data_IF_486462667218
#
_entry.id   IF_486462667218
#
_cell.length_a   1.000
_cell.length_b   1.000
_cell.length_c   1.000
_cell.angle_alpha   90.00
_cell.angle_beta   90.00
_cell.angle_gamma   90.00
#
_symmetry.space_group_name_H-M   'P 1'
#
loop_
_entity.id
_entity.type
_entity.pdbx_description
1 polymer ?
#
# COMPACT_ATOMS: atom_id res chain seq x y z
N UNK A 1 9.59 -23.46 -10.33
CA UNK A 1 9.10 -22.49 -9.63
C UNK A 1 8.84 -20.67 -9.83
N UNK A 2 8.05 -20.24 -10.23
CA UNK A 2 8.22 -18.99 -10.49
C UNK A 2 8.16 -18.32 -9.36
N UNK A 3 9.64 -17.68 -8.47
CA UNK A 3 9.66 -16.27 -7.77
C UNK A 3 8.71 -15.39 -7.70
N UNK A 4 7.80 -15.45 -7.64
CA UNK A 4 6.82 -13.58 -7.85
C UNK A 4 7.49 -12.49 -6.75
N UNK A 5 7.89 -11.81 -7.87
CA UNK A 5 8.57 -10.23 -7.15
C UNK A 5 8.23 -9.75 -5.99
N UNK A 6 8.92 -9.87 -4.78
CA UNK A 6 7.76 -9.38 -3.71
C UNK A 6 7.53 -7.71 -4.14
N UNK A 7 8.11 -6.99 -5.07
CA UNK A 7 8.08 -5.65 -5.25
C UNK A 7 7.77 -5.92 -6.88
N UNK A 8 6.78 -4.81 -6.91
CA UNK A 8 6.38 -4.70 -8.69
C UNK A 8 7.48 -3.44 -9.25
N UNK A 9 7.31 -2.98 -10.65
CA UNK A 9 7.81 -2.07 -11.23
C UNK A 9 8.11 -0.70 -10.40
N UNK A 10 7.25 -0.38 -10.06
CA UNK A 10 6.79 0.81 -9.20
C UNK A 10 6.55 0.23 -7.43
N UNK A 11 7.24 0.67 -6.96
CA UNK A 11 7.28 0.29 -5.74
C UNK A 11 5.97 1.14 -4.37
N UNK A 12 5.06 0.17 -4.42
CA UNK A 12 4.54 0.86 -3.34
C UNK A 12 4.32 0.16 -1.72
N UNK A 13 4.73 0.58 -0.89
CA UNK A 13 4.86 0.41 0.50
C UNK A 13 4.36 0.94 1.54
N UNK A 14 4.45 0.19 2.49
CA UNK A 14 4.04 0.58 4.04
C UNK A 14 2.42 0.75 3.92
N UNK A 15 1.20 0.38 3.26
CA UNK A 15 0.07 0.57 3.15
C UNK A 15 -0.75 0.67 4.33
N UNK A 16 -1.21 1.76 4.69
CA UNK A 16 -2.03 1.79 5.98
C UNK A 16 -3.99 1.93 5.68
N UNK A 17 -4.11 2.01 6.46
CA UNK A 17 -4.54 1.20 7.64
C UNK A 17 -3.86 -0.37 8.17
N UNK A 18 -3.33 -0.50 8.37
CA UNK A 18 -2.77 -2.15 8.75
C UNK A 18 -3.28 -2.09 10.18
N UNK A 19 -3.66 -3.35 10.80
CA UNK A 19 -3.86 -3.80 12.03
C UNK A 19 -2.98 -4.70 12.20
N UNK A 20 -1.98 -5.25 13.30
CA UNK A 20 -0.81 -6.03 13.47
C UNK A 20 -0.41 -6.52 12.32
N UNK A 21 0.22 -5.74 11.41
CA UNK A 21 1.10 -6.42 10.14
C UNK A 21 0.11 -6.63 9.26
N UNK A 22 -1.50 -6.82 9.15
CA UNK A 22 -1.95 -7.33 8.19
C UNK A 22 -3.17 -8.18 9.00
N UNK A 23 -2.41 -8.95 9.91
CA UNK A 23 -3.02 -10.08 10.67
C UNK A 23 -4.26 -9.74 11.10
N UNK A 24 -4.95 -8.44 11.58
CA UNK A 24 -6.25 -7.97 12.02
C UNK A 24 -6.88 -7.12 10.87
N UNK A 25 -8.47 -7.15 10.84
CA UNK A 25 -8.67 -6.07 10.06
C UNK A 25 -9.14 -4.66 10.49
N UNK A 26 -8.10 -4.22 9.71
CA UNK A 26 -8.88 -2.78 9.77
C UNK A 26 -10.19 -2.25 10.19
N UNK A 27 -10.92 -1.38 10.45
CA UNK A 27 -12.60 -1.00 10.56
C UNK A 27 -13.06 -0.20 10.75
N UNK A 28 -14.09 0.29 9.85
CA UNK A 28 -14.88 1.15 9.91
C UNK A 28 -16.26 1.09 9.94
N UNK A 29 -17.28 2.17 10.35
CA UNK A 29 -18.83 2.19 10.09
C UNK A 29 -19.58 2.74 8.78
N UNK A 30 -20.77 2.21 8.02
CA UNK A 30 -21.46 2.62 7.39
C UNK A 30 -21.52 4.35 7.41
N UNK A 31 -21.29 4.69 6.30
CA UNK A 31 -21.13 6.36 5.87
C UNK A 31 -19.76 6.83 6.85
N UNK A 32 -18.65 6.02 7.39
CA UNK A 32 -17.65 6.55 8.09
C UNK A 32 -16.36 6.68 6.57
N UNK A 33 -15.98 7.97 6.38
CA UNK A 33 -15.02 8.25 5.42
C UNK A 33 -13.70 8.04 6.00
N UNK A 34 -12.48 7.90 5.76
CA UNK A 34 -11.12 7.30 6.01
C UNK A 34 -10.57 7.40 4.83
N UNK A 35 -8.79 7.54 5.46
CA UNK A 35 -8.00 7.65 4.48
C UNK A 35 -7.04 6.32 4.46
N UNK A 36 -6.82 6.02 3.26
CA UNK A 36 -5.74 4.94 2.68
C UNK A 36 -4.39 5.58 2.40
N UNK A 37 -3.73 5.40 2.91
CA UNK A 37 -2.18 5.91 2.70
C UNK A 37 -0.95 4.69 2.11
N UNK A 38 -0.26 5.24 1.37
CA UNK A 38 0.95 4.43 1.33
C UNK A 38 2.12 5.28 0.44
N UNK A 39 3.29 4.73 0.74
CA UNK A 39 4.76 5.19 0.21
C UNK A 39 4.80 4.89 -0.91
N UNK A 40 4.56 5.35 -1.92
CA UNK A 40 4.72 5.57 -3.63
C UNK A 40 6.29 5.83 -3.97
N UNK A 41 6.89 5.48 -4.85
CA UNK A 41 7.72 5.76 -5.30
C UNK A 41 8.38 4.94 -6.97
N UNK A 42 9.17 5.71 -7.37
CA UNK A 42 9.94 4.85 -8.68
C UNK A 42 11.39 5.14 -8.49
N UNK A 43 12.11 4.45 -9.29
CA UNK A 43 13.69 4.96 -9.63
C UNK A 43 13.64 6.02 -11.27
N UNK A 44 14.56 6.94 -10.60
CA UNK A 44 14.95 7.98 -11.87
C UNK A 44 13.87 9.33 -10.84
N UNK A 45 13.98 10.05 -12.13
CA UNK A 45 13.32 11.46 -11.75
C UNK A 45 12.21 11.74 -12.35
N UNK A 46 11.27 10.89 -13.02
CA UNK A 46 10.36 10.97 -13.30
C UNK A 46 8.94 10.85 -12.78
N UNK A 47 8.20 11.66 -12.33
CA UNK A 47 6.92 11.31 -11.83
C UNK A 47 5.95 10.28 -11.35
N UNK A 48 5.47 10.55 -10.04
CA UNK A 48 4.56 9.21 -9.70
C UNK A 48 2.88 9.59 -9.73
N UNK A 49 2.18 8.91 -9.82
CA UNK A 49 1.14 9.03 -9.23
C UNK A 49 0.07 8.25 -8.61
N UNK A 50 -0.52 8.16 -7.41
CA UNK A 50 -1.63 6.98 -6.96
C UNK A 50 -2.74 7.72 -6.51
#
# INVERSE_FOLDING_TARGET
MTRTRAIGRIPVRDVRPAVEGGNRPAKAVVGETFEVTATVFREGHDAVAA
#
